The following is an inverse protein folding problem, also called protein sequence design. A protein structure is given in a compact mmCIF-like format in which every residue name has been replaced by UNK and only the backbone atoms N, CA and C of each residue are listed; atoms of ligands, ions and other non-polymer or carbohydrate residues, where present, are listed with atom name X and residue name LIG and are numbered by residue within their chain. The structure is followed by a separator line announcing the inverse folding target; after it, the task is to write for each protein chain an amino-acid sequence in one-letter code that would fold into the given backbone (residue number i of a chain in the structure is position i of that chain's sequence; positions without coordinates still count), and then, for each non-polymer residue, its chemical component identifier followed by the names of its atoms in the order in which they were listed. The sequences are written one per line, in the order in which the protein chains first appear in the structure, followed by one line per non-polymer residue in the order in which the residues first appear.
data_IF_599037554205
#
_entry.id   IF_599037554205
#
_cell.length_a   1.000
_cell.length_b   1.000
_cell.length_c   1.000
_cell.angle_alpha   90.00
_cell.angle_beta   90.00
_cell.angle_gamma   90.00
#
_symmetry.space_group_name_H-M   'P 1'
#
loop_
_entity.id
_entity.type
_entity.pdbx_description
1 polymer ?
#
# COMPACT_ATOMS: atom_id res chain seq x y z
N UNK A 1 -2.26 -27.30 40.35
CA UNK A 1 -3.64 -27.11 39.48
C UNK A 1 -3.03 -26.56 37.95
N UNK A 2 -3.50 -28.17 36.92
CA UNK A 2 -2.62 -27.75 35.62
C UNK A 2 -3.10 -26.57 34.56
N UNK A 3 -2.65 -26.11 34.14
CA UNK A 3 -3.15 -24.36 32.98
C UNK A 3 -3.63 -25.48 32.30
N UNK A 4 -4.89 -25.27 31.96
CA UNK A 4 -5.92 -25.65 30.88
C UNK A 4 -5.18 -25.22 29.52
N UNK A 5 -4.84 -25.68 28.39
CA UNK A 5 -4.36 -25.63 27.31
C UNK A 5 -5.54 -24.70 25.91
N UNK A 6 -5.76 -23.40 26.47
CA UNK A 6 -6.77 -22.98 25.89
C UNK A 6 -6.86 -22.78 24.58
N UNK A 7 -7.38 -23.49 23.76
CA UNK A 7 -7.36 -24.06 22.17
C UNK A 7 -7.89 -22.31 21.33
N UNK A 8 -6.92 -21.92 20.99
CA UNK A 8 -7.00 -20.66 20.13
C UNK A 8 -6.96 -20.72 18.60
N UNK A 9 -6.99 -22.19 17.73
CA UNK A 9 -7.88 -22.16 16.55
C UNK A 9 -8.47 -21.35 16.13
N UNK A 10 -8.70 -21.16 15.35
CA UNK A 10 -9.61 -20.26 14.15
C UNK A 10 -9.83 -19.04 15.19
N UNK A 11 -9.21 -18.40 16.04
CA UNK A 11 -9.95 -17.19 16.63
C UNK A 11 -9.37 -15.68 16.06
N UNK A 12 -10.20 -14.85 15.82
CA UNK A 12 -9.42 -13.43 15.47
C UNK A 12 -9.01 -12.98 16.53
N UNK A 13 -7.78 -12.37 16.61
CA UNK A 13 -7.51 -11.57 17.09
C UNK A 13 -6.74 -10.07 16.38
N UNK A 14 -7.11 -8.88 16.70
CA UNK A 14 -7.49 -7.99 15.79
C UNK A 14 -6.96 -8.01 14.06
N UNK A 15 -6.37 -7.94 13.52
CA UNK A 15 -6.16 -7.76 12.25
C UNK A 15 -5.70 -9.73 11.87
N UNK A 16 -5.36 -10.34 12.96
CA UNK A 16 -4.71 -11.88 13.19
C UNK A 16 -5.56 -12.62 13.41
N UNK A 17 -5.76 -13.81 12.42
CA UNK A 17 -6.54 -14.72 12.26
C UNK A 17 -5.45 -16.23 12.65
N UNK A 18 -5.84 -16.96 13.72
CA UNK A 18 -4.90 -18.13 14.01
C UNK A 18 -5.20 -19.10 13.35
N UNK A 19 -4.39 -19.49 11.88
CA UNK A 19 -4.55 -20.52 11.28
C UNK A 19 -3.54 -22.03 11.51
N UNK A 20 -2.66 -22.12 12.77
CA UNK A 20 -2.50 -23.26 12.69
C UNK A 20 -1.63 -22.98 14.60
N UNK A 21 -0.93 -23.91 14.86
CA UNK A 21 -0.05 -24.06 16.10
C UNK A 21 1.19 -24.00 15.44
N UNK A 22 2.05 -23.27 16.20
CA UNK A 22 3.48 -23.37 15.48
C UNK A 22 4.16 -24.32 16.45
N UNK A 23 5.48 -24.26 16.43
CA UNK A 23 7.05 -25.04 17.40
C UNK A 23 6.96 -24.12 18.52
N UNK A 24 6.69 -24.73 19.89
CA UNK A 24 6.85 -23.71 21.65
C UNK A 24 7.88 -23.45 21.02
N UNK A 25 8.35 -22.46 21.77
CA UNK A 25 9.66 -21.21 21.93
C UNK A 25 10.64 -22.26 22.85
N UNK A 26 11.53 -21.56 23.28
CA UNK A 26 12.60 -21.64 23.97
C UNK A 26 12.27 -21.94 24.97
N UNK A 27 11.48 -21.25 25.64
CA UNK A 27 10.92 -21.17 27.00
C UNK A 27 9.36 -22.29 27.14
N UNK A 28 8.92 -23.06 26.19
CA UNK A 28 8.28 -24.18 26.51
C UNK A 28 7.02 -23.66 26.32
N UNK A 29 6.80 -22.23 25.35
CA UNK A 29 5.23 -21.48 25.54
C UNK A 29 5.00 -21.96 23.83
N UNK A 30 3.96 -22.17 24.50
CA UNK A 30 2.68 -21.89 23.05
C UNK A 30 2.61 -21.19 22.14
N UNK A 31 2.98 -21.28 21.03
CA UNK A 31 2.83 -20.48 19.60
C UNK A 31 1.94 -20.82 18.91
N UNK A 32 1.06 -19.52 18.23
CA UNK A 32 0.16 -19.93 16.81
C UNK A 32 0.81 -19.26 15.92
N UNK A 33 0.63 -19.99 14.66
CA UNK A 33 0.68 -19.19 13.51
C UNK A 33 -0.39 -18.95 13.08
N UNK A 34 -0.52 -17.12 12.83
CA UNK A 34 -1.04 -16.29 12.67
C UNK A 34 -1.44 -15.72 11.18
N UNK A 35 -2.26 -15.48 10.47
CA UNK A 35 -2.40 -15.15 8.82
C UNK A 35 -2.98 -13.70 9.69
N UNK A 36 -2.35 -12.47 9.06
CA UNK A 36 -2.45 -11.39 9.10
C UNK A 36 -3.56 -11.25 7.78
N UNK A 37 -4.80 -10.01 7.97
CA UNK A 37 -5.79 -9.18 6.97
C UNK A 37 -4.31 -8.71 5.78
N UNK A 38 -2.93 -8.51 6.46
CA UNK A 38 -2.07 -7.77 5.83
C UNK A 38 -1.62 -9.38 4.57
N UNK A 39 -2.20 -10.18 4.80
CA UNK A 39 -1.33 -11.35 3.86
C UNK A 39 -0.45 -12.12 4.33
N UNK A 40 0.60 -11.72 5.41
CA UNK A 40 1.47 -11.98 5.59
C UNK A 40 1.31 -12.85 7.13
N UNK A 41 2.57 -13.83 7.26
CA UNK A 41 2.07 -14.69 8.07
C UNK A 41 3.14 -14.20 9.30
N UNK A 42 2.64 -14.70 10.35
CA UNK A 42 3.60 -14.21 11.57
C UNK A 42 3.08 -15.40 12.34
N UNK A 43 4.32 -15.85 13.38
CA UNK A 43 4.30 -16.84 15.03
C UNK A 43 4.03 -16.13 16.07
N UNK A 44 3.31 -15.95 16.73
CA UNK A 44 2.58 -15.09 17.81
C UNK A 44 2.68 -15.78 19.18
N UNK A 45 3.36 -15.35 20.42
CA UNK A 45 2.89 -16.14 21.25
C UNK A 45 1.37 -16.22 21.92
N UNK A 46 1.14 -17.30 22.42
CA UNK A 46 -0.32 -17.52 23.35
C UNK A 46 -0.55 -16.45 24.43
N UNK A 47 0.70 -15.93 24.89
CA UNK A 47 0.35 -14.30 26.07
C UNK A 47 -0.13 -13.50 24.98
N UNK A 48 0.69 -13.09 23.82
CA UNK A 48 0.76 -11.80 23.42
C UNK A 48 -1.17 -11.98 22.66
N UNK A 49 -1.26 -12.81 22.40
CA UNK A 49 -2.46 -12.85 21.57
C UNK A 49 -3.85 -12.54 22.70
N UNK A 50 -3.53 -13.29 23.75
CA UNK A 50 -4.31 -13.12 24.91
C UNK A 50 -4.37 -12.23 25.29
N UNK A 51 -3.46 -11.00 25.49
CA UNK A 51 -3.17 -9.92 26.25
C UNK A 51 -3.91 -8.47 25.32
N UNK A 52 -3.88 -9.51 23.99
CA UNK A 52 -4.20 -8.30 23.20
C UNK A 52 -2.55 -7.34 22.67
N UNK A 53 -1.17 -7.53 23.11
CA UNK A 53 -0.42 -6.87 22.75
C UNK A 53 0.28 -7.17 21.68
N UNK A 54 -0.08 -7.73 20.81
CA UNK A 54 0.40 -8.12 19.23
C UNK A 54 -1.60 -8.53 18.58
N UNK A 55 -1.67 -7.30 17.70
CA UNK A 55 -3.21 -7.37 17.07
C UNK A 55 -2.94 -6.90 15.27
N UNK A 56 -1.69 -7.25 14.73
CA UNK A 56 -0.87 -6.97 13.84
C UNK A 56 -0.14 -7.56 12.97
N UNK A 57 0.57 -8.10 11.84
CA UNK A 57 1.67 -8.38 11.19
C UNK A 57 2.96 -7.47 11.80
N UNK A 58 2.51 -6.18 12.13
CA UNK A 58 3.10 -4.80 12.29
C UNK A 58 2.61 -4.05 11.05
N UNK A 59 1.84 -4.48 10.04
CA UNK A 59 1.65 -3.89 9.13
C UNK A 59 0.71 -2.32 9.34
N UNK A 60 0.59 -2.22 10.65
CA UNK A 60 -0.47 -0.87 10.81
C UNK A 60 0.71 -0.01 11.67
N UNK A 61 1.94 -0.20 11.78
CA UNK A 61 3.17 0.67 12.28
C UNK A 61 3.98 0.70 11.10
N UNK A 62 3.80 0.36 9.97
CA UNK A 62 4.48 0.21 8.57
C UNK A 62 2.96 1.25 7.85
N UNK A 63 2.92 2.21 8.61
CA UNK A 63 2.25 3.37 7.85
C UNK A 63 2.67 3.47 6.29
N UNK A 64 2.28 3.53 5.10
CA UNK A 64 2.98 3.09 3.61
C UNK A 64 3.64 4.21 3.33
N UNK A 65 5.19 3.79 3.35
CA UNK A 65 6.30 4.97 2.47
C UNK A 65 5.56 6.27 2.16
N UNK A 66 3.97 5.81 1.26
CA UNK A 66 3.66 6.89 0.76
C UNK A 66 2.97 7.80 1.48
N UNK A 67 2.78 7.94 2.73
CA UNK A 67 2.58 9.14 3.56
C UNK A 67 3.42 9.84 4.45
N UNK A 68 4.71 9.02 4.28
CA UNK A 68 5.48 9.57 4.65
C UNK A 68 6.51 10.65 3.30
N UNK A 69 6.23 9.82 2.39
CA UNK A 69 6.25 10.30 0.46
C UNK A 69 5.63 11.45 0.16
N UNK A 70 4.23 11.75 0.80
CA UNK A 70 3.87 13.00 0.45
C UNK A 70 4.19 14.04 1.42
N UNK A 71 4.68 13.54 2.50
CA UNK A 71 5.73 15.10 3.50
C UNK A 71 6.71 15.75 2.47
N UNK A 72 7.41 14.53 1.68
CA UNK A 72 8.36 14.91 0.96
C UNK A 72 8.19 15.29 -0.58
N UNK A 73 7.34 15.08 -1.08
CA UNK A 73 6.80 15.72 -2.26
C UNK A 73 7.51 16.82 -2.97
N UNK A 74 8.73 16.72 -3.48
CA UNK A 74 8.71 17.27 -4.82
C UNK A 74 7.75 16.42 -5.74
N UNK A 75 6.72 16.90 -6.71
CA UNK A 75 5.89 16.36 -7.50
C UNK A 75 6.68 15.35 -8.29
N UNK A 76 6.18 14.07 -8.47
CA UNK A 76 6.57 13.19 -9.49
C UNK A 76 5.80 13.77 -10.72
N UNK A 77 5.80 14.81 -11.19
CA UNK A 77 5.44 15.18 -12.56
C UNK A 77 6.43 16.34 -13.30
N UNK A 78 7.91 16.13 -12.36
CA UNK A 78 8.69 17.47 -13.68
C UNK A 78 9.80 16.16 -14.34
N UNK A 79 10.42 15.00 -14.10
CA UNK A 79 11.12 14.05 -14.23
C UNK A 79 11.03 13.83 -16.09
N UNK A 80 9.58 13.71 -16.66
CA UNK A 80 9.83 13.28 -17.98
C UNK A 80 9.65 15.01 -18.54
N UNK A 81 9.09 16.35 -18.14
CA UNK A 81 8.78 17.38 -18.92
C UNK A 81 10.65 18.16 -18.43
N UNK A 82 10.94 17.64 -17.74
CA UNK A 82 12.28 18.77 -17.71
C UNK A 82 13.55 17.77 -18.48
N UNK A 83 13.06 16.56 -19.39
CA UNK A 83 14.13 16.33 -20.04
C UNK A 83 13.83 16.45 -21.42
N UNK A 84 12.18 16.97 -21.97
CA UNK A 84 11.99 17.55 -23.31
C UNK A 84 11.92 19.22 -23.41
N UNK A 85 12.12 19.78 -22.56
CA UNK A 85 11.77 21.33 -22.54
C UNK A 85 13.54 21.87 -22.64
N UNK A 86 14.40 21.11 -22.33
CA UNK A 86 15.33 21.72 -23.10
C UNK A 86 15.73 22.43 -24.62
N UNK A 87 15.12 21.71 -25.54
CA UNK A 87 15.78 21.93 -26.75
C UNK A 87 14.53 22.57 -27.20
N UNK A 88 13.28 22.70 -26.66
CA UNK A 88 12.05 23.64 -27.08
C UNK A 88 12.64 24.85 -27.25
N UNK A 89 12.29 25.91 -27.84
CA UNK A 89 12.41 27.54 -27.88
C UNK A 89 11.00 27.35 -27.56
N UNK A 90 10.79 28.82 -26.76
CA UNK A 90 9.91 29.62 -26.10
C UNK A 90 8.56 29.56 -27.03
N UNK A 91 8.58 29.59 -28.08
CA UNK A 91 7.65 30.11 -29.06
C UNK A 91 7.26 28.46 -29.57
N UNK A 92 8.07 27.49 -29.46
CA UNK A 92 7.75 25.97 -30.51
C UNK A 92 6.99 25.63 -29.00
N UNK A 93 7.19 25.98 -27.85
CA UNK A 93 6.47 24.90 -26.99
C UNK A 93 4.58 25.49 -26.75
N UNK A 94 4.26 26.97 -27.08
CA UNK A 94 3.67 27.82 -27.46
C UNK A 94 2.73 26.63 -28.57
N UNK A 95 3.43 26.60 -29.59
CA UNK A 95 2.88 26.05 -31.02
C UNK A 95 2.31 24.58 -30.57
N UNK A 96 3.35 23.72 -29.65
CA UNK A 96 2.85 22.73 -29.72
C UNK A 96 1.95 22.23 -28.44
N UNK A 97 1.54 23.16 -27.67
CA UNK A 97 0.74 23.35 -26.79
C UNK A 97 -0.81 23.88 -27.27
N UNK A 98 -0.85 24.96 -27.87
CA UNK A 98 -2.02 24.86 -28.80
C UNK A 98 -2.44 23.78 -29.85
N UNK A 99 -1.12 23.20 -30.64
CA UNK A 99 -1.74 22.39 -31.56
C UNK A 99 -2.46 21.18 -30.65
N UNK A 100 -1.98 20.70 -28.98
CA UNK A 100 -2.65 20.06 -28.77
C UNK A 100 -4.06 20.31 -27.69
N UNK A 101 -4.21 21.57 -27.51
CA UNK A 101 -5.65 21.78 -26.96
C UNK A 101 -6.57 22.09 -28.29
N UNK A 102 -5.98 22.38 -29.54
CA UNK A 102 -6.97 22.22 -30.31
C UNK A 102 -7.49 20.91 -31.04
N UNK A 103 -6.67 19.63 -30.58
CA UNK A 103 -6.73 18.44 -31.02
C UNK A 103 -7.85 18.03 -30.18
N UNK A 104 -7.76 18.18 -28.99
CA UNK A 104 -8.51 17.88 -27.63
C UNK A 104 -9.99 18.06 -28.32
N UNK A 105 -9.90 20.02 -28.57
CA UNK A 105 -11.35 21.18 -28.24
C UNK A 105 -11.69 20.13 -29.77
N UNK A 106 -11.32 19.53 -31.18
CA UNK A 106 -11.69 19.37 -32.79
C UNK A 106 -12.83 17.84 -32.02
N UNK A 107 -12.78 17.36 -30.82
CA UNK A 107 -13.04 15.84 -30.24
C UNK A 107 -13.86 16.23 -30.09
N UNK A 108 -15.52 15.69 -30.52
CA UNK A 108 -16.97 16.33 -29.87
C UNK A 108 -17.83 14.90 -29.40
N UNK A 109 -16.61 14.18 -28.72
CA UNK A 109 -16.89 13.49 -27.44
C UNK A 109 -16.45 13.55 -26.16
N UNK A 110 -16.94 14.24 -25.22
CA UNK A 110 -16.41 14.15 -24.23
C UNK A 110 -15.94 12.74 -23.13
N UNK A 111 -16.75 12.10 -23.44
CA UNK A 111 -16.35 10.79 -22.84
C UNK A 111 -14.77 10.09 -23.59
N UNK A 112 -14.84 10.17 -25.05
CA UNK A 112 -13.91 9.57 -25.32
C UNK A 112 -12.08 10.71 -25.43
N UNK A 113 -12.69 12.43 -25.24
CA UNK A 113 -11.52 13.01 -24.72
C UNK A 113 -11.01 12.44 -23.23
N UNK A 114 -12.09 12.14 -22.03
CA UNK A 114 -11.65 11.89 -20.85
C UNK A 114 -11.03 10.57 -20.83
N UNK A 115 -11.71 9.50 -21.34
CA UNK A 115 -10.80 8.62 -21.28
C UNK A 115 -9.10 8.92 -21.79
N UNK A 116 -8.99 9.32 -22.85
CA UNK A 116 -7.68 9.28 -23.95
C UNK A 116 -6.62 10.18 -22.84
N UNK A 117 -7.12 11.25 -22.47
CA UNK A 117 -6.62 11.85 -21.57
C UNK A 117 -6.26 10.91 -20.10
N UNK A 118 -6.67 9.67 -20.00
CA UNK A 118 -6.39 9.20 -18.36
C UNK A 118 -5.28 7.90 -19.25
N UNK A 119 -5.03 7.74 -20.46
CA UNK A 119 -4.43 6.95 -21.03
C UNK A 119 -2.78 7.56 -21.78
N UNK A 120 -2.67 8.99 -21.15
CA UNK A 120 -1.72 9.35 -21.74
C UNK A 120 -0.82 10.41 -20.42
N UNK A 121 -1.43 9.80 -18.95
CA UNK A 121 -0.83 10.35 -17.63
C UNK A 121 -0.17 9.39 -16.95
#
# INVERSE_FOLDING_TARGET
MGRSRIDLMSKKFGKLYVIGEATPNKQNQSQYLCLCECGKQKVIGAGSLRSGGTQSCGCLRRIPFWEEIKKQQKPIRSEYDEVFDRDLSPSKRKELKKAYDEFWDSLNNPELVHTLKMMLV
#
